data_IF_627570758242
#
_entry.id   IF_627570758242
#
_cell.length_a   1.000
_cell.length_b   1.000
_cell.length_c   1.000
_cell.angle_alpha   90.00
_cell.angle_beta   90.00
_cell.angle_gamma   90.00
#
_symmetry.space_group_name_H-M   'P 1'
#
loop_
_entity.id
_entity.type
_entity.pdbx_description
1 polymer ?
#
# COMPACT_ATOMS: atom_id res chain seq x y z
N UNK A 1 -25.42 -2.09 7.15
CA UNK A 1 -24.51 -2.92 8.73
C UNK A 1 -23.85 -3.32 7.96
N UNK A 2 -22.43 -3.40 9.02
CA UNK A 2 -21.27 -3.64 8.69
C UNK A 2 -20.96 -4.95 9.31
N UNK A 3 -20.67 -5.69 8.59
CA UNK A 3 -19.85 -7.40 8.46
C UNK A 3 -19.04 -7.39 9.45
N UNK A 4 -18.80 -8.56 10.41
CA UNK A 4 -17.65 -8.92 11.25
C UNK A 4 -16.44 -8.82 10.70
N UNK A 5 -16.32 -9.02 9.61
CA UNK A 5 -14.96 -9.31 8.86
C UNK A 5 -14.85 -7.86 7.85
N UNK A 6 -15.17 -6.69 8.21
CA UNK A 6 -15.42 -5.55 7.53
C UNK A 6 -13.67 -5.34 6.99
N UNK A 7 -12.94 -5.46 7.79
CA UNK A 7 -11.19 -4.90 7.91
C UNK A 7 -10.68 -6.06 6.83
N UNK A 8 -10.91 -7.42 6.95
CA UNK A 8 -10.47 -7.94 5.75
C UNK A 8 -10.07 -7.35 4.07
N UNK A 9 -10.61 -6.93 3.80
CA UNK A 9 -11.31 -6.03 2.52
C UNK A 9 -10.58 -5.23 2.58
N UNK A 10 -9.90 -4.46 2.96
CA UNK A 10 -8.90 -3.53 3.08
C UNK A 10 -8.13 -3.04 1.77
N UNK A 11 -6.93 -3.98 2.45
CA UNK A 11 -6.06 -4.51 1.29
C UNK A 11 -6.28 -4.33 -0.14
N UNK A 12 -6.87 -5.28 -0.27
CA UNK A 12 -7.47 -5.63 -1.84
C UNK A 12 -8.40 -3.72 -2.46
N UNK A 13 -9.15 -3.57 -1.54
CA UNK A 13 -9.88 -1.85 -2.39
C UNK A 13 -8.21 -1.43 -2.56
N UNK A 14 -7.68 -0.77 -1.58
CA UNK A 14 -5.89 -0.12 -1.69
C UNK A 14 -5.39 -0.60 -2.71
N UNK A 15 -5.25 -1.78 -2.98
CA UNK A 15 -4.46 -2.34 -3.82
C UNK A 15 -4.64 -2.17 -5.12
N UNK A 16 -6.44 -2.12 -5.37
CA UNK A 16 -7.16 -2.02 -6.91
C UNK A 16 -6.89 -0.55 -7.28
N UNK A 17 -6.98 0.31 -6.27
CA UNK A 17 -7.03 1.82 -6.48
C UNK A 17 -5.78 2.13 -7.11
N UNK A 18 -4.77 1.56 -6.00
CA UNK A 18 -3.21 2.11 -6.41
C UNK A 18 -3.17 1.53 -7.98
N UNK A 19 -3.04 0.17 -8.28
CA UNK A 19 -3.11 -0.55 -9.43
C UNK A 19 -3.10 0.36 -10.46
N UNK A 20 -4.76 0.61 -10.58
CA UNK A 20 -5.67 1.20 -11.27
C UNK A 20 -4.46 2.66 -11.68
N UNK A 21 -4.58 3.44 -10.45
CA UNK A 21 -4.05 5.24 -11.47
C UNK A 21 -2.76 5.16 -11.63
N UNK A 22 -1.49 3.74 -11.19
CA UNK A 22 -0.07 3.58 -11.32
C UNK A 22 0.09 3.25 -13.28
N UNK A 23 -1.12 2.24 -13.28
CA UNK A 23 -1.22 2.26 -14.85
C UNK A 23 -1.49 2.62 -15.64
N UNK A 24 -2.39 3.81 -15.50
CA UNK A 24 -2.37 5.27 -16.32
C UNK A 24 -0.99 5.54 -16.57
N UNK A 25 -0.34 5.73 -15.36
CA UNK A 25 1.12 6.42 -16.20
C UNK A 25 1.70 5.80 -15.99
N UNK A 26 2.30 4.14 -15.74
CA UNK A 26 3.12 3.40 -16.53
C UNK A 26 2.42 2.08 -16.43
N UNK A 27 1.74 2.12 -17.47
CA UNK A 27 1.44 0.88 -18.37
C UNK A 27 1.80 -0.32 -18.12
N UNK A 28 3.40 -0.54 -18.25
CA UNK A 28 4.25 -1.67 -17.88
C UNK A 28 4.07 -2.47 -16.38
N UNK A 29 3.65 -1.66 -15.63
CA UNK A 29 4.06 -1.52 -14.26
C UNK A 29 3.16 -3.06 -13.75
N UNK A 30 4.47 -3.84 -13.36
CA UNK A 30 3.41 -5.50 -12.94
C UNK A 30 2.65 -4.70 -11.25
N UNK A 31 2.08 -5.03 -10.92
CA UNK A 31 1.05 -4.72 -9.68
C UNK A 31 1.37 -6.02 -8.57
N UNK A 32 2.13 -6.25 -7.40
CA UNK A 32 1.50 -7.67 -6.69
C UNK A 32 1.10 -7.28 -5.48
N UNK A 33 0.11 -8.13 -4.23
CA UNK A 33 0.06 -7.89 -3.06
C UNK A 33 0.27 -9.08 -2.38
N UNK A 34 2.03 -8.65 -2.05
CA UNK A 34 2.61 -10.11 -1.50
C UNK A 34 3.43 -9.04 -0.12
N UNK A 35 4.01 -9.87 0.87
CA UNK A 35 5.09 -9.52 1.52
C UNK A 35 6.25 -10.01 1.55
N UNK A 36 6.83 -10.64 0.33
CA UNK A 36 8.26 -10.98 -0.53
C UNK A 36 8.66 -9.78 -0.71
N UNK A 37 9.69 -10.38 -0.17
CA UNK A 37 11.08 -9.29 -0.54
C UNK A 37 12.48 -9.48 -1.60
N UNK A 38 11.89 -10.17 -2.02
CA UNK A 38 12.76 -10.85 -3.43
C UNK A 38 12.54 -10.14 -4.66
N UNK A 39 13.49 -9.76 -5.10
CA UNK A 39 14.57 -9.36 -6.38
C UNK A 39 13.24 -9.74 -7.41
N UNK A 40 11.73 -9.33 -7.95
CA UNK A 40 11.12 -9.66 -8.77
C UNK A 40 12.57 -9.50 -10.43
N UNK A 41 11.30 -10.81 -11.31
CA UNK A 41 11.67 -11.06 -12.67
C UNK A 41 11.58 -9.85 -13.48
N UNK A 42 10.55 -9.42 -13.26
CA UNK A 42 9.94 -8.37 -13.92
C UNK A 42 10.43 -7.01 -13.70
N UNK A 43 10.27 -6.01 -14.46
CA UNK A 43 10.40 -4.92 -14.25
C UNK A 43 9.57 -3.70 -15.22
N UNK A 44 8.99 -2.56 -14.49
CA UNK A 44 9.18 -2.34 -13.39
C UNK A 44 8.10 -3.02 -12.58
N UNK A 45 7.98 -3.13 -10.98
CA UNK A 45 6.89 -4.26 -10.49
C UNK A 45 7.28 -3.62 -9.48
N UNK A 46 5.61 -3.12 -8.83
CA UNK A 46 5.54 -3.43 -7.51
C UNK A 46 4.98 -4.13 -6.35
N UNK A 47 5.36 -3.90 -5.35
CA UNK A 47 4.75 -5.28 -4.63
C UNK A 47 4.00 -4.13 -3.40
N UNK A 48 3.10 -4.31 -3.07
CA UNK A 48 2.15 -3.75 -1.85
C UNK A 48 1.39 -4.79 -0.81
N UNK A 49 1.38 -4.65 0.27
CA UNK A 49 1.04 -5.36 1.49
C UNK A 49 1.05 -4.82 2.90
N UNK A 50 -0.33 -5.05 3.21
CA UNK A 50 -0.50 -4.65 4.55
C UNK A 50 -0.66 -5.38 5.79
N UNK A 51 -0.81 -4.78 6.79
CA UNK A 51 -0.45 -5.60 7.95
C UNK A 51 -1.39 -4.38 9.06
N UNK A 52 -2.12 -5.25 9.86
CA UNK A 52 -3.42 -4.57 10.85
C UNK A 52 -2.74 -4.82 12.09
N UNK A 53 -3.05 -4.04 13.02
CA UNK A 53 -3.51 -4.27 14.50
C UNK A 53 -4.83 -3.73 14.93
N UNK A 54 -5.29 -4.44 15.80
CA UNK A 54 -6.64 -4.28 16.25
C UNK A 54 -6.19 -3.23 17.29
N UNK A 55 -7.52 -2.62 17.50
CA UNK A 55 -7.65 -1.04 18.18
C UNK A 55 -8.97 -0.84 18.53
N UNK A 56 -8.79 -0.44 20.24
CA UNK A 56 -10.10 -0.22 20.15
C UNK A 56 -11.32 -1.39 20.79
N UNK A 57 -10.61 -2.07 21.12
CA UNK A 57 -11.38 -3.22 21.43
C UNK A 57 -12.73 -3.24 22.25
N UNK A 58 -14.03 -3.86 21.55
CA UNK A 58 -14.97 -3.83 22.71
C UNK A 58 -15.10 -5.35 23.39
N UNK A 59 -14.98 -4.66 24.70
CA UNK A 59 -14.86 -5.96 25.70
C UNK A 59 -16.36 -6.84 25.54
N UNK A 60 -17.43 -6.22 25.18
CA UNK A 60 -19.05 -6.71 25.94
C UNK A 60 -18.77 -7.68 24.26
N UNK A 61 -18.66 -7.50 23.27
CA UNK A 61 -18.80 -8.00 22.09
C UNK A 61 -18.35 -8.48 21.12
N UNK A 62 -16.66 -8.48 21.79
CA UNK A 62 -15.60 -8.84 21.43
C UNK A 62 -15.53 -8.87 19.73
N UNK A 63 -16.09 -7.80 18.86
CA UNK A 63 -16.29 -7.06 17.80
C UNK A 63 -14.65 -6.13 17.44
N UNK A 64 -14.11 -6.49 15.81
CA UNK A 64 -12.95 -5.57 16.05
C UNK A 64 -13.96 -3.96 15.73
N UNK A 65 -13.67 -3.19 16.66
CA UNK A 65 -13.99 -1.58 16.45
C UNK A 65 -13.22 -1.03 15.33
N UNK A 66 -11.59 -1.08 15.62
CA UNK A 66 -10.79 -0.26 14.43
C UNK A 66 -9.77 -1.06 14.25
N UNK A 67 -8.96 -1.09 13.45
CA UNK A 67 -7.49 -1.45 13.13
C UNK A 67 -6.53 -0.01 12.83
N UNK A 68 -5.62 -0.36 13.11
CA UNK A 68 -4.29 0.53 12.78
C UNK A 68 -3.89 -0.16 11.39
N UNK A 69 -4.13 -0.01 9.70
CA UNK A 69 -3.78 -0.44 8.93
C UNK A 69 -2.21 0.27 8.48
N UNK A 70 -1.52 -0.45 8.01
CA UNK A 70 -0.26 -0.30 7.48
C UNK A 70 0.40 -0.93 6.35
N UNK A 71 -0.06 -0.06 5.70
CA UNK A 71 0.76 -0.18 3.85
C UNK A 71 2.19 -0.16 3.37
N UNK A 72 2.91 -0.99 2.91
CA UNK A 72 3.96 -1.12 2.72
C UNK A 72 3.88 -1.13 1.17
N UNK A 73 4.83 -0.40 0.18
CA UNK A 73 4.94 -0.41 -1.17
C UNK A 73 6.44 -0.21 -1.54
N UNK A 74 6.41 -1.45 -2.21
CA UNK A 74 8.17 -1.81 -2.16
C UNK A 74 7.93 -1.54 -4.41
N UNK A 75 8.89 -0.85 -5.05
CA UNK A 75 8.97 -0.66 -6.21
C UNK A 75 10.50 -1.05 -6.69
N UNK A 76 10.43 -1.81 -7.61
CA UNK A 76 11.82 -2.57 -8.34
C UNK A 76 11.90 -1.78 -9.75
N UNK A 77 12.98 -1.26 -10.43
CA UNK A 77 12.63 -0.98 -11.49
C UNK A 77 14.02 -1.36 -11.84
N UNK A 78 14.50 -1.61 -13.23
CA UNK A 78 15.95 -1.83 -13.89
C UNK A 78 16.42 -0.89 -14.73
N UNK A 79 15.88 0.50 -14.86
CA UNK A 79 16.13 1.48 -15.24
C UNK A 79 16.68 2.65 -14.64
N UNK A 80 16.38 3.44 -13.72
CA UNK A 80 17.15 4.70 -13.29
C UNK A 80 16.12 4.50 -11.54
N UNK A 81 16.70 5.42 -10.79
CA UNK A 81 16.63 5.65 -9.78
C UNK A 81 15.27 6.90 -9.70
N UNK A 82 15.46 7.44 -10.57
CA UNK A 82 15.00 8.62 -10.64
C UNK A 82 13.51 8.35 -10.79
N UNK A 83 13.07 7.05 -12.17
CA UNK A 83 12.11 6.38 -12.79
C UNK A 83 11.50 5.70 -11.01
N UNK A 84 11.97 4.80 -10.24
CA UNK A 84 11.86 4.39 -9.44
C UNK A 84 10.90 5.17 -8.53
N UNK A 85 11.64 6.01 -7.96
CA UNK A 85 10.73 7.32 -7.04
C UNK A 85 9.97 8.18 -7.42
N UNK A 86 9.69 8.12 -8.84
CA UNK A 86 8.40 8.61 -9.66
C UNK A 86 7.04 8.01 -9.34
N UNK A 87 7.58 6.14 -9.31
CA UNK A 87 6.67 5.63 -9.06
C UNK A 87 6.46 5.45 -7.45
N UNK A 88 6.78 5.79 -6.94
CA UNK A 88 6.87 5.77 -5.17
C UNK A 88 5.77 6.98 -4.93
N UNK A 89 6.59 8.06 -5.37
CA UNK A 89 5.72 9.47 -5.78
C UNK A 89 4.78 9.34 -5.79
N UNK A 90 3.95 8.82 -6.79
CA UNK A 90 2.83 8.40 -7.54
C UNK A 90 1.78 7.76 -6.24
N UNK A 91 2.40 6.31 -5.84
CA UNK A 91 1.55 5.42 -5.47
C UNK A 91 1.36 6.56 -4.07
N UNK A 92 2.36 7.48 -3.45
CA UNK A 92 2.37 8.22 -1.97
C UNK A 92 0.93 8.82 -1.93
N UNK A 93 1.19 9.68 -3.68
CA UNK A 93 -0.29 10.23 -3.48
C UNK A 93 -1.16 9.86 -3.56
N UNK A 94 -1.73 8.44 -4.21
CA UNK A 94 -3.00 7.47 -3.88
C UNK A 94 -2.85 7.36 -2.45
N UNK A 95 -2.35 6.58 -1.85
CA UNK A 95 -2.56 6.41 -0.12
C UNK A 95 -3.08 8.05 0.46
N UNK A 96 -1.74 9.11 0.39
CA UNK A 96 -2.75 9.94 0.57
C UNK A 96 -4.49 10.51 0.29
N UNK A 97 -4.52 10.09 -0.78
CA UNK A 97 -6.62 10.20 -1.22
C UNK A 97 -7.13 8.91 -0.26
N UNK A 98 -6.37 7.98 0.13
CA UNK A 98 -7.14 7.06 1.11
C UNK A 98 -6.82 7.72 2.60
N UNK A 99 -6.75 8.83 2.67
CA UNK A 99 -6.02 9.20 4.27
C UNK A 99 -5.15 8.93 5.10
N UNK A 100 -4.38 7.64 4.43
CA UNK A 100 -3.31 7.73 4.92
C UNK A 100 -1.61 8.23 5.50
N UNK A 101 -1.43 8.40 6.27
CA UNK A 101 -0.65 9.18 7.10
C UNK A 101 1.25 8.57 6.25
N UNK A 102 1.59 9.03 5.30
CA UNK A 102 2.86 8.66 4.78
C UNK A 102 3.81 8.70 5.97
N UNK A 103 4.97 7.83 6.36
CA UNK A 103 5.28 7.84 7.81
C UNK A 103 6.63 7.93 6.84
N UNK A 104 7.28 7.75 5.58
CA UNK A 104 8.86 8.24 5.33
C UNK A 104 8.23 8.81 3.80
N UNK A 105 8.63 9.91 3.44
CA UNK A 105 9.30 10.08 1.87
C UNK A 105 9.75 9.10 1.05
N UNK A 106 9.45 8.75 -0.74
CA UNK A 106 10.18 8.03 -0.83
C UNK A 106 11.60 8.15 -0.81
N UNK A 107 12.28 7.12 -0.53
CA UNK A 107 13.78 6.82 -0.21
C UNK A 107 14.27 5.83 -1.71
N UNK A 108 15.36 5.56 -2.29
CA UNK A 108 15.89 5.05 -3.36
C UNK A 108 16.80 4.55 -3.24
N UNK A 109 17.21 3.13 -3.45
CA UNK A 109 18.77 2.54 -4.10
C UNK A 109 19.08 1.90 -4.95
N UNK A 110 19.56 2.02 -5.55
CA UNK A 110 20.76 1.26 -6.14
C UNK A 110 21.74 0.00 -5.89
N UNK A 111 21.65 -1.16 -6.69
CA UNK A 111 22.06 -2.29 -6.57
C UNK A 111 22.26 -3.12 -7.82
N UNK A 112 23.53 -3.43 -8.22
CA UNK A 112 23.39 -4.08 -9.72
C UNK A 112 22.59 -3.87 -10.65
N UNK A 113 22.71 -2.42 -10.52
CA UNK A 113 21.66 -1.78 -12.10
C UNK A 113 20.06 -1.68 -11.86
N UNK A 114 19.47 -2.58 -10.34
CA UNK A 114 18.15 -2.72 -10.09
C UNK A 114 18.14 -1.45 -8.86
N UNK A 115 17.44 -0.35 -9.02
CA UNK A 115 16.93 0.58 -8.10
C UNK A 115 15.73 -0.40 -7.39
N UNK A 116 15.57 -0.03 -6.00
CA UNK A 116 14.38 0.11 -5.68
C UNK A 116 14.11 0.55 -4.36
N UNK A 117 13.13 0.84 -3.95
CA UNK A 117 12.25 1.50 -2.86
C UNK A 117 11.71 1.27 -2.05
N UNK A 118 10.93 1.65 -1.06
CA UNK A 118 10.12 1.59 -0.31
C UNK A 118 9.06 3.05 0.06
N UNK A 119 8.06 2.90 0.64
CA UNK A 119 7.07 3.60 1.62
C UNK A 119 6.37 3.10 2.34
N UNK A 120 5.82 3.68 3.38
CA UNK A 120 4.84 2.98 4.56
C UNK A 120 4.27 3.91 4.68
N UNK A 121 3.18 4.05 5.31
CA UNK A 121 1.82 4.57 5.63
C UNK A 121 1.22 3.95 6.32
N UNK A 122 0.36 4.74 7.56
CA UNK A 122 -0.64 4.28 8.51
C UNK A 122 -1.92 4.78 8.89
N UNK A 123 -2.90 4.19 8.73
CA UNK A 123 -4.28 4.85 9.22
C UNK A 123 -4.76 4.40 9.94
N UNK A 124 -5.74 4.87 10.93
CA UNK A 124 -7.03 4.34 11.52
C UNK A 124 -8.23 4.13 11.08
N UNK A 125 -8.70 3.46 11.08
CA UNK A 125 -9.61 2.98 10.47
C UNK A 125 -10.85 2.02 11.61
N UNK A 126 -12.24 3.04 11.29
CA UNK A 126 -12.93 2.24 12.13
C UNK A 126 -13.73 1.62 11.51
N UNK A 127 -14.78 0.47 12.22
CA UNK A 127 -15.79 -0.23 11.64
C UNK A 127 -17.01 0.22 10.52
N UNK A 128 -17.04 2.19 11.47
CA UNK A 128 -17.97 2.44 10.35
C UNK A 128 -17.39 3.50 9.71
N UNK A 129 -16.31 3.29 9.15
CA UNK A 129 -15.35 3.61 7.51
C UNK A 129 -15.50 2.88 6.68
N UNK A 130 -16.89 2.73 6.39
CA UNK A 130 -17.09 1.51 5.14
C UNK A 130 -16.64 1.86 4.09
N UNK A 131 -16.61 3.05 3.67
CA UNK A 131 -15.98 3.44 2.34
C UNK A 131 -14.71 4.13 2.29
N UNK A 132 -13.94 3.52 2.56
CA UNK A 132 -12.18 4.06 2.72
C UNK A 132 -11.91 5.26 1.62
N UNK A 133 -12.42 5.27 0.52
CA UNK A 133 -11.67 5.83 -0.78
C UNK A 133 -12.48 7.38 -0.28
N UNK A 134 -13.33 7.71 0.41
CA UNK A 134 -14.13 8.92 0.89
C UNK A 134 -12.81 9.57 1.88
#
# INVERSE_FOLDING_TARGET
>A
MVSDTWYTGIESTVFTQVQYMLKKVYPKLVCRTTSETVTPSEFPTMYLHETQEEIGQDLLNEDVNAVNSTIYIRVWTNTTEAECRDILAQATKELKRFHYNVKNLPTTQITDKIAYGEIMARRVIGGGDADIVK
#
